data_IF_951790226303
#
_entry.id   IF_951790226303
#
_cell.length_a   1.000
_cell.length_b   1.000
_cell.length_c   1.000
_cell.angle_alpha   90.00
_cell.angle_beta   90.00
_cell.angle_gamma   90.00
#
_symmetry.space_group_name_H-M   'P 1'
#
loop_
_entity.id
_entity.type
_entity.pdbx_description
1 polymer ?
#
# COMPACT_ATOMS: atom_id res chain seq x y z
N UNK A 1 4.83 6.73 11.41
CA UNK A 1 5.24 6.99 10.17
C UNK A 1 5.12 5.95 9.53
N UNK A 2 4.41 6.18 8.19
CA UNK A 2 4.22 5.01 7.22
C UNK A 2 5.06 4.44 5.96
N UNK A 3 6.35 4.82 6.47
CA UNK A 3 7.22 3.91 6.30
C UNK A 3 7.21 2.54 5.98
N UNK A 4 6.77 1.51 6.81
CA UNK A 4 6.66 -0.05 6.05
C UNK A 4 5.96 0.07 5.06
N UNK A 5 4.66 0.45 5.18
CA UNK A 5 4.13 0.83 3.68
C UNK A 5 4.59 0.61 2.33
N UNK A 6 5.94 0.94 2.36
CA UNK A 6 6.81 1.23 1.18
C UNK A 6 6.85 -0.68 0.63
N UNK A 7 6.82 -1.47 1.76
CA UNK A 7 7.24 -2.60 1.65
C UNK A 7 6.11 -3.80 2.09
N UNK A 8 5.70 -3.12 2.93
CA UNK A 8 4.36 -3.96 3.49
C UNK A 8 2.90 -3.24 3.56
N UNK A 9 2.44 -3.32 2.47
CA UNK A 9 1.07 -2.63 2.82
C UNK A 9 0.27 -3.26 2.78
N UNK A 10 -0.98 -3.08 2.99
CA UNK A 10 -2.07 -3.43 3.46
C UNK A 10 -3.00 -3.55 2.88
N UNK A 11 -3.41 -5.29 2.38
CA UNK A 11 -4.57 -5.48 1.39
C UNK A 11 -5.66 -6.54 1.81
N UNK A 12 -6.87 -5.30 1.98
CA UNK A 12 -8.11 -5.83 2.75
C UNK A 12 -9.18 -6.05 1.57
N UNK A 13 -9.94 -6.72 1.81
CA UNK A 13 -11.19 -7.35 1.27
C UNK A 13 -11.70 -6.12 0.18
N UNK A 14 -11.33 -5.19 1.21
CA UNK A 14 -12.35 -3.77 -0.08
C UNK A 14 -11.26 -2.96 -0.16
N UNK A 15 -10.36 -3.10 -1.10
CA UNK A 15 -9.06 -2.34 -0.85
C UNK A 15 -9.46 -0.62 -1.31
N UNK A 16 -10.45 -0.52 -1.80
CA UNK A 16 -11.68 1.06 -1.88
C UNK A 16 -12.46 1.99 -0.82
N UNK A 17 -11.35 1.13 0.28
CA UNK A 17 -11.89 1.46 1.73
C UNK A 17 -10.44 1.44 2.76
N UNK A 18 -9.56 1.63 1.78
CA UNK A 18 -8.40 1.86 2.62
C UNK A 18 -7.69 3.31 2.33
N UNK A 19 -8.04 4.03 4.07
CA UNK A 19 -7.07 5.50 3.88
C UNK A 19 -5.79 5.09 5.71
N UNK A 20 -4.92 5.95 5.02
CA UNK A 20 -4.22 5.86 5.62
C UNK A 20 -3.66 7.07 6.89
N UNK A 21 -3.51 7.01 7.78
CA UNK A 21 -2.84 8.13 8.67
C UNK A 21 -1.33 8.38 9.22
N UNK A 22 -1.36 9.04 9.12
CA UNK A 22 0.05 10.30 9.57
C UNK A 22 0.20 10.80 10.35
N UNK A 23 0.80 11.25 11.43
CA UNK A 23 0.85 12.15 12.72
C UNK A 23 2.36 12.84 12.47
N UNK A 24 2.17 14.21 12.49
CA UNK A 24 3.39 15.03 11.72
C UNK A 24 3.75 16.21 12.88
N UNK A 25 4.65 16.23 13.96
CA UNK A 25 4.26 17.54 14.80
C UNK A 25 5.42 18.28 15.19
N UNK A 26 5.64 19.43 15.09
CA UNK A 26 7.22 20.31 14.83
C UNK A 26 7.74 19.94 15.67
N UNK A 27 7.25 19.31 17.24
CA UNK A 27 8.67 18.80 17.88
C UNK A 27 9.03 17.24 17.73
N UNK A 28 8.83 16.79 17.07
CA UNK A 28 9.24 14.96 16.41
C UNK A 28 9.64 15.35 15.20
N UNK A 29 10.44 14.13 14.99
CA UNK A 29 11.33 14.32 13.53
C UNK A 29 11.16 12.86 13.21
N UNK A 30 11.80 12.54 12.35
CA UNK A 30 11.72 10.54 11.38
C UNK A 30 12.89 10.21 12.50
N UNK A 31 14.11 10.71 12.90
CA UNK A 31 14.42 9.89 13.97
C UNK A 31 14.12 10.50 15.39
N UNK A 32 13.32 11.61 15.80
CA UNK A 32 13.42 11.95 16.73
C UNK A 32 12.33 12.12 17.29
N UNK A 33 12.07 11.62 18.77
CA UNK A 33 10.90 10.96 19.45
C UNK A 33 9.60 12.75 19.69
N UNK A 34 10.91 13.43 20.17
CA UNK A 34 10.12 14.79 20.41
C UNK A 34 10.75 15.02 21.94
N UNK A 35 11.07 14.00 22.68
CA UNK A 35 12.04 13.97 23.99
C UNK A 35 12.84 15.64 24.06
N UNK A 36 13.37 16.06 24.81
CA UNK A 36 14.03 16.31 25.73
C UNK A 36 14.91 16.38 26.75
N UNK A 37 16.23 16.08 27.19
CA UNK A 37 16.61 15.67 27.86
C UNK A 37 16.95 14.20 27.91
N UNK A 38 16.93 13.28 29.18
CA UNK A 38 17.00 11.76 28.80
C UNK A 38 16.37 11.12 28.20
N UNK A 39 17.08 10.40 26.66
CA UNK A 39 16.57 9.89 26.06
C UNK A 39 16.30 11.18 24.68
N UNK A 40 16.54 12.24 24.79
CA UNK A 40 16.69 12.94 23.65
C UNK A 40 17.78 12.27 22.47
N UNK A 41 17.35 12.33 21.09
CA UNK A 41 18.09 12.39 19.85
C UNK A 41 18.76 13.50 19.50
N UNK A 42 19.77 13.52 19.19
CA UNK A 42 20.40 14.76 18.29
C UNK A 42 19.58 14.84 17.02
N UNK A 43 19.29 14.23 16.14
CA UNK A 43 18.73 13.92 14.63
C UNK A 43 17.36 15.37 14.80
N UNK A 44 17.70 16.16 13.77
CA UNK A 44 16.51 16.63 13.35
C UNK A 44 15.23 16.30 13.50
N UNK A 45 14.53 17.72 14.68
CA UNK A 45 12.70 17.65 14.74
C UNK A 45 12.61 18.26 13.46
N UNK A 46 11.09 18.22 13.33
CA UNK A 46 10.94 18.57 11.73
C UNK A 46 11.03 20.34 11.80
N UNK A 47 10.76 20.90 12.86
CA UNK A 47 10.90 22.15 12.90
C UNK A 47 12.50 23.23 12.70
N UNK A 48 12.81 22.26 12.90
CA UNK A 48 14.78 22.25 12.82
C UNK A 48 14.91 22.17 11.21
N UNK A 49 13.72 21.56 10.49
CA UNK A 49 13.87 21.63 8.84
C UNK A 49 13.97 22.77 8.28
N UNK A 50 14.45 22.92 7.56
CA UNK A 50 14.14 23.87 6.04
C UNK A 50 13.10 23.06 5.51
N UNK A 51 12.36 24.08 5.14
CA UNK A 51 10.97 23.75 4.04
C UNK A 51 11.02 22.96 3.37
N UNK A 52 12.58 22.79 2.18
CA UNK A 52 12.71 21.18 1.29
C UNK A 52 12.97 20.75 2.05
N UNK A 53 13.50 20.44 3.08
CA UNK A 53 13.67 19.49 3.97
C UNK A 53 12.60 18.87 4.31
N UNK A 54 11.72 19.34 5.24
CA UNK A 54 10.76 18.85 5.78
C UNK A 54 9.54 18.50 4.87
N UNK A 55 9.36 18.92 3.64
CA UNK A 55 8.65 18.27 2.29
C UNK A 55 8.75 17.00 1.61
N UNK A 56 10.73 17.22 2.12
CA UNK A 56 10.99 15.74 1.71
C UNK A 56 10.98 14.94 2.38
N UNK A 57 11.20 15.10 3.83
CA UNK A 57 10.92 13.73 4.74
C UNK A 57 8.97 13.54 5.01
N UNK A 58 8.34 14.69 4.94
CA UNK A 58 7.21 14.07 5.12
C UNK A 58 6.52 13.28 3.93
N UNK A 59 7.10 13.53 2.80
CA UNK A 59 6.89 13.07 1.56
C UNK A 59 7.48 11.00 1.56
N UNK A 60 8.48 11.59 2.12
CA UNK A 60 8.78 10.07 2.21
C UNK A 60 8.28 9.27 3.39
N UNK A 61 7.86 9.77 4.43
CA UNK A 61 7.49 9.12 5.76
C UNK A 61 5.50 8.99 5.78
N UNK A 62 4.84 9.99 4.87
CA UNK A 62 3.39 9.78 5.01
C UNK A 62 2.82 9.84 3.44
N UNK A 63 3.33 10.94 2.62
CA UNK A 63 3.02 11.46 1.14
C UNK A 63 3.12 10.28 -0.18
N UNK A 64 4.39 9.53 0.09
CA UNK A 64 4.32 8.66 -1.05
C UNK A 64 3.14 7.56 -0.82
N UNK A 65 2.47 7.42 -0.41
CA UNK A 65 1.15 6.30 -0.31
C UNK A 65 0.34 7.33 -1.30
N UNK A 66 0.36 8.60 -1.97
CA UNK A 66 -0.66 8.72 -2.58
C UNK A 66 0.22 8.62 -3.93
N UNK A 67 1.59 8.47 -3.93
CA UNK A 67 1.51 7.67 -5.86
C UNK A 67 0.98 6.77 -6.17
N UNK A 68 0.84 7.37 -7.71
CA UNK A 68 -0.07 6.86 -8.66
C UNK A 68 0.20 5.18 -8.99
N UNK A 69 -0.67 4.33 -9.23
CA UNK A 69 -0.45 3.04 -9.40
C UNK A 69 0.60 2.28 -8.91
N UNK A 70 1.04 2.22 -7.34
CA UNK A 70 2.05 1.51 -6.46
C UNK A 70 0.61 0.62 -5.91
N UNK A 71 1.41 -0.59 -5.24
CA UNK A 71 0.55 -1.93 -4.33
C UNK A 71 0.18 -1.21 -2.94
N UNK A 72 0.61 0.38 -2.43
CA UNK A 72 0.45 1.02 -1.06
C UNK A 72 -0.37 1.94 -2.01
N UNK A 73 -0.83 2.90 -2.71
CA UNK A 73 -1.83 3.87 -3.33
C UNK A 73 -3.28 3.76 -2.60
N UNK A 74 -3.08 4.53 -1.82
CA UNK A 74 -4.30 5.09 -1.25
C UNK A 74 -4.21 6.47 -0.53
N UNK A 75 -5.46 7.16 -0.21
CA UNK A 75 -5.44 8.52 0.38
C UNK A 75 -4.76 8.64 1.88
N UNK A 76 -4.61 9.35 1.92
CA UNK A 76 -4.02 9.91 3.46
C UNK A 76 -4.54 11.06 4.03
N UNK A 77 -4.50 10.99 5.37
CA UNK A 77 -5.00 11.57 6.31
C UNK A 77 -3.60 12.20 7.10
N UNK A 78 -3.61 13.42 7.41
CA UNK A 78 -2.76 13.98 8.19
C UNK A 78 -3.52 13.81 9.91
N UNK A 79 -4.07 13.06 10.29
CA UNK A 79 -5.30 13.07 11.21
C UNK A 79 -4.97 13.99 12.69
N UNK A 80 -3.63 14.17 12.58
CA UNK A 80 -2.61 14.68 13.16
C UNK A 80 -1.92 15.86 13.23
N UNK A 81 -1.94 16.85 13.35
CA UNK A 81 -0.52 18.08 13.74
C UNK A 81 -0.61 19.12 14.15
N UNK A 82 0.48 19.66 14.58
CA UNK A 82 0.93 20.91 15.20
C UNK A 82 1.89 21.14 15.90
N UNK A 83 2.36 22.25 16.24
CA UNK A 83 3.53 22.47 17.09
C UNK A 83 2.70 23.66 18.16
N UNK A 84 3.95 23.50 19.13
CA UNK A 84 3.76 24.61 20.33
C UNK A 84 2.55 25.60 20.00
N UNK A 85 2.03 25.77 21.21
CA UNK A 85 0.34 26.74 20.71
C UNK A 85 0.50 28.27 20.84
N UNK A 86 -0.51 28.34 20.80
CA UNK A 86 -0.79 30.12 22.20
C UNK A 86 0.31 30.75 22.62
N UNK A 87 0.93 32.02 22.50
CA UNK A 87 2.35 32.79 23.06
C UNK A 87 3.58 32.17 22.49
N UNK A 88 3.44 31.12 21.57
CA UNK A 88 5.00 30.90 21.04
C UNK A 88 5.39 32.21 20.58
N UNK A 89 7.01 32.29 20.71
CA UNK A 89 7.61 33.38 19.97
C UNK A 89 8.40 32.60 19.10
N UNK A 90 9.26 31.59 19.29
CA UNK A 90 9.87 30.57 18.85
C UNK A 90 9.63 30.82 17.19
N UNK A 91 10.83 31.18 16.77
CA UNK A 91 10.93 31.73 14.79
C UNK A 91 10.65 29.86 13.95
N UNK A 92 11.26 29.06 14.91
CA UNK A 92 11.16 27.54 14.48
C UNK A 92 10.22 27.06 14.13
N UNK A 93 9.21 27.43 15.49
CA UNK A 93 7.76 26.79 15.20
C UNK A 93 7.02 27.41 14.69
N UNK A 94 7.26 29.25 14.47
CA UNK A 94 6.38 29.29 13.46
C UNK A 94 6.63 29.23 11.41
N UNK A 95 7.93 28.99 11.70
CA UNK A 95 8.71 28.81 10.17
C UNK A 95 7.96 27.02 10.09
N UNK A 96 7.84 26.74 11.03
CA UNK A 96 7.56 24.79 10.73
C UNK A 96 5.88 24.75 10.27
N UNK A 97 5.19 25.32 10.92
CA UNK A 97 3.25 25.70 10.58
C UNK A 97 3.38 26.43 9.38
N UNK A 98 4.02 27.54 8.94
CA UNK A 98 3.84 27.99 7.99
C UNK A 98 4.17 26.76 6.69
N UNK A 99 5.43 26.37 6.42
CA UNK A 99 6.25 25.25 5.42
C UNK A 99 4.85 24.36 5.66
N UNK A 100 4.40 23.70 6.87
CA UNK A 100 3.89 22.50 7.08
C UNK A 100 2.22 22.77 6.26
N UNK A 101 1.65 24.03 6.47
CA UNK A 101 0.25 24.43 6.20
C UNK A 101 0.62 24.33 4.68
N UNK A 102 1.42 25.07 4.25
CA UNK A 102 1.97 25.20 2.63
C UNK A 102 1.55 24.25 2.20
N UNK A 103 2.55 23.12 2.58
CA UNK A 103 2.76 21.57 2.45
C UNK A 103 1.49 21.13 2.13
N UNK A 104 0.53 21.01 2.73
CA UNK A 104 -0.69 20.19 3.13
C UNK A 104 -1.80 20.71 1.54
N UNK A 105 -1.64 22.09 1.62
CA UNK A 105 -2.43 22.62 0.43
C UNK A 105 -1.59 22.72 -0.78
N UNK A 106 -0.25 22.66 -0.73
CA UNK A 106 0.11 21.75 -2.57
C UNK A 106 0.07 20.52 -2.89
N UNK A 107 -0.38 19.45 -1.89
CA UNK A 107 -0.55 18.15 -2.35
C UNK A 107 -2.45 17.74 -1.75
N UNK A 108 -3.00 18.56 -1.67
CA UNK A 108 -4.32 18.64 -1.66
C UNK A 108 -4.77 17.51 -0.25
N UNK A 109 -3.94 17.61 0.80
CA UNK A 109 -3.69 16.80 1.45
C UNK A 109 -5.00 17.13 2.78
N UNK A 110 -5.97 15.53 3.32
CA UNK A 110 -6.76 15.39 3.98
C UNK A 110 -6.21 16.07 4.95
N UNK A 111 -6.56 16.66 6.89
CA UNK A 111 -5.85 17.14 7.43
C UNK A 111 -7.17 16.75 8.95
N UNK A 112 -5.90 16.75 10.30
CA UNK A 112 -7.09 17.51 11.61
C UNK A 112 -6.13 17.94 12.22
N UNK A 113 -6.35 18.88 12.86
CA UNK A 113 -5.13 19.62 13.51
C UNK A 113 -5.73 19.17 15.01
N UNK A 114 -4.49 19.26 15.97
CA UNK A 114 -4.66 18.44 17.28
C UNK A 114 -4.15 19.62 18.60
N UNK A 115 -5.04 19.54 19.45
CA UNK A 115 -6.41 19.91 19.50
C UNK A 115 -6.81 20.86 18.61
N UNK A 116 -8.36 20.64 18.02
CA UNK A 116 -8.91 21.53 17.47
C UNK A 116 -9.63 22.38 18.24
N UNK A 117 -10.41 21.99 19.38
CA UNK A 117 -10.98 22.38 20.64
C UNK A 117 -10.43 22.27 21.85
N UNK A 118 -10.45 23.17 22.93
CA UNK A 118 -10.10 23.36 24.14
C UNK A 118 -11.04 23.77 25.13
N UNK A 119 -10.97 24.07 26.27
CA UNK A 119 -11.55 24.91 27.25
C UNK A 119 -11.06 26.24 27.60
N UNK A 120 -11.22 27.18 28.29
CA UNK A 120 -10.70 28.22 28.41
C UNK A 120 -10.12 28.07 30.14
N UNK A 121 -9.33 28.51 30.28
CA UNK A 121 -8.58 28.59 31.71
C UNK A 121 -9.25 29.64 32.38
N UNK A 122 -9.21 29.34 33.83
CA UNK A 122 -9.29 30.83 34.86
C UNK A 122 -8.78 31.94 34.64
N UNK A 123 -8.09 32.08 33.51
CA UNK A 123 -7.57 33.51 32.97
C UNK A 123 -8.26 33.78 31.67
N UNK A 124 -8.70 32.69 31.07
CA UNK A 124 -9.71 32.98 30.10
C UNK A 124 -8.75 32.78 28.11
N UNK A 125 -7.68 32.19 28.63
CA UNK A 125 -6.62 31.82 27.67
C UNK A 125 -7.02 30.37 27.70
N UNK A 126 -6.28 29.91 26.29
CA UNK A 126 -6.34 28.10 26.28
C UNK A 126 -6.09 27.44 27.30
N UNK A 127 -6.90 26.62 27.80
CA UNK A 127 -6.16 25.39 28.65
C UNK A 127 -5.35 24.65 27.88
N UNK A 128 -5.07 24.40 26.55
CA UNK A 128 -4.61 23.82 25.96
C UNK A 128 -4.35 24.71 24.71
N UNK A 129 -2.87 25.28 25.13
CA UNK A 129 -2.34 26.00 23.94
C UNK A 129 -2.10 25.84 22.82
N UNK A 130 -2.28 24.37 22.21
CA UNK A 130 -2.01 23.70 20.64
C UNK A 130 -3.84 23.96 19.94
N UNK A 131 -4.71 24.13 21.12
CA UNK A 131 -5.75 24.40 20.16
C UNK A 131 -5.96 25.78 19.43
N UNK A 132 -7.04 25.51 18.12
CA UNK A 132 -7.14 26.79 17.42
C UNK A 132 -8.07 27.27 18.00
N UNK A 133 -9.28 27.03 18.70
CA UNK A 133 -10.67 27.04 19.05
C UNK A 133 -10.58 26.74 20.58
N UNK A 134 -11.21 27.78 21.45
CA UNK A 134 -12.31 27.40 22.86
C UNK A 134 -13.37 28.27 23.40
N UNK A 135 -13.47 27.33 24.21
CA UNK A 135 -14.79 27.42 24.87
C UNK A 135 -14.80 28.30 26.63
N UNK A 136 -14.93 29.88 26.95
CA UNK A 136 -15.10 29.79 28.17
C UNK A 136 -16.56 29.61 29.06
N UNK A 137 -16.38 29.63 30.16
CA UNK A 137 -17.56 28.54 30.93
C UNK A 137 -19.17 29.59 30.14
N UNK A 138 -18.72 30.87 30.42
CA UNK A 138 -20.12 31.56 29.66
C UNK A 138 -20.81 30.92 28.34
N UNK A 139 -19.84 30.39 27.73
CA UNK A 139 -19.94 30.07 26.29
C UNK A 139 -19.42 30.75 25.31
N UNK A 140 -18.96 32.07 25.79
CA UNK A 140 -18.00 32.85 24.51
C UNK A 140 -16.46 32.37 24.09
N UNK A 141 -16.56 32.58 22.86
CA UNK A 141 -15.32 31.64 21.84
C UNK A 141 -13.93 32.43 22.16
N UNK A 142 -13.22 31.68 22.36
CA UNK A 142 -11.15 32.34 21.76
C UNK A 142 -11.09 31.67 20.93
N UNK A 143 -10.44 31.98 20.05
CA UNK A 143 -9.90 31.86 18.94
C UNK A 143 -8.45 32.10 18.36
N UNK A 144 -7.86 31.28 17.69
CA UNK A 144 -6.50 31.74 17.09
C UNK A 144 -6.64 33.20 15.92
N UNK A 145 -7.80 33.92 15.84
CA UNK A 145 -7.60 35.03 15.08
C UNK A 145 -6.17 36.12 15.08
N UNK A 146 -6.02 36.57 16.51
CA UNK A 146 -4.71 37.26 16.33
C UNK A 146 -3.69 36.55 16.95
N UNK A 147 -3.44 35.38 16.45
CA UNK A 147 -2.68 34.58 16.90
C UNK A 147 -1.31 34.45 15.33
N UNK A 148 -0.06 34.17 15.36
CA UNK A 148 0.55 34.02 14.24
C UNK A 148 -0.10 32.91 13.48
N UNK A 149 -0.76 31.89 13.87
CA UNK A 149 -0.91 30.12 13.11
C UNK A 149 -1.88 30.82 12.19
N UNK A 150 -2.89 31.72 12.39
CA UNK A 150 -4.50 32.11 12.00
C UNK A 150 -4.04 32.39 10.14
N UNK A 151 -2.80 32.89 9.59
CA UNK A 151 -2.75 33.08 8.49
C UNK A 151 -2.51 31.79 7.80
N UNK A 152 -1.64 30.73 7.98
CA UNK A 152 -0.99 29.49 7.81
C UNK A 152 -2.75 28.25 7.80
N UNK A 153 -3.77 28.62 8.98
CA UNK A 153 -4.82 27.93 9.15
C UNK A 153 -6.12 28.63 7.84
N UNK A 154 -6.21 30.14 7.89
CA UNK A 154 -7.00 30.83 7.03
C UNK A 154 -6.57 29.69 5.57
N UNK A 155 -5.27 30.09 5.02
CA UNK A 155 -4.89 29.63 3.59
C UNK A 155 -5.29 28.08 3.67
N UNK A 156 -5.07 27.02 4.68
CA UNK A 156 -5.21 25.64 4.67
C UNK A 156 -6.70 25.40 4.39
N UNK A 157 -7.62 26.15 5.56
CA UNK A 157 -9.37 25.74 4.79
C UNK A 157 -9.80 26.79 4.26
N UNK A 158 -9.27 28.11 3.60
CA UNK A 158 -9.96 27.94 2.39
C UNK A 158 -9.29 27.87 0.90
N UNK A 159 -8.52 27.26 0.58
CA UNK A 159 -7.64 26.36 0.17
C UNK A 159 -8.20 25.64 -0.84
N UNK A 160 -8.69 25.69 -2.01
CA UNK A 160 -9.18 24.96 -3.43
C UNK A 160 -8.30 23.86 -3.53
N UNK A 161 -9.17 23.06 -3.12
CA UNK A 161 -9.17 21.43 -3.10
C UNK A 161 -9.55 20.90 -4.57
N UNK A 162 -9.36 19.28 -4.51
CA UNK A 162 -10.28 18.76 -5.65
C UNK A 162 -11.73 17.89 -5.21
N UNK A 163 -12.32 18.63 -5.97
CA UNK A 163 -14.03 18.31 -5.75
C UNK A 163 -14.52 17.87 -6.57
N UNK A 164 -15.48 16.67 -6.06
CA UNK A 164 -16.47 15.64 -6.68
C UNK A 164 -15.97 14.59 -7.01
N UNK A 165 -15.68 13.73 -7.71
CA UNK A 165 -15.99 12.38 -7.33
C UNK A 165 -14.67 11.82 -8.16
N UNK A 166 -13.04 11.76 -6.83
CA UNK A 166 -12.46 11.14 -7.64
C UNK A 166 -12.13 10.03 -8.75
N UNK A 167 -11.20 10.29 -9.81
CA UNK A 167 -10.98 9.31 -10.71
C UNK A 167 -10.55 7.98 -9.88
N UNK A 168 -11.56 7.07 -10.56
CA UNK A 168 -10.96 5.73 -10.31
C UNK A 168 -9.80 5.52 -11.01
N UNK A 169 -9.00 5.07 -10.19
CA UNK A 169 -7.73 4.78 -11.21
C UNK A 169 -7.45 3.05 -10.53
N UNK A 170 -6.45 2.56 -11.39
CA UNK A 170 -5.98 1.38 -11.61
C UNK A 170 -5.12 0.79 -10.11
N UNK A 171 -5.51 -0.63 -9.41
CA UNK A 171 -5.20 -0.76 -8.24
C UNK A 171 -4.36 -1.74 -8.06
N UNK A 172 -3.04 -1.33 -7.30
CA UNK A 172 -2.00 -2.96 -7.37
C UNK A 172 -2.28 -3.02 -5.77
N UNK A 173 -2.19 -4.30 -4.89
CA UNK A 173 -2.10 -4.75 -4.29
C UNK A 173 -1.52 -5.76 -3.66
N UNK A 174 -0.46 -5.99 -2.98
CA UNK A 174 -0.03 -6.62 -2.50
C UNK A 174 -0.35 -7.51 -1.56
N UNK A 175 0.27 -9.30 -2.13
CA UNK A 175 -0.49 -10.16 -1.27
C UNK A 175 0.61 -10.40 -0.11
N UNK A 176 0.79 -11.26 1.50
CA UNK A 176 1.66 -11.29 1.76
C UNK A 176 2.28 -10.41 2.94
N UNK A 177 2.88 -10.60 3.92
CA UNK A 177 3.62 -9.86 5.13
C UNK A 177 5.09 -10.18 5.15
N UNK A 178 5.46 -11.43 4.85
CA UNK A 178 6.82 -11.67 5.23
C UNK A 178 6.38 -12.74 6.57
N UNK A 179 5.19 -13.54 6.33
CA UNK A 179 4.94 -14.45 7.53
C UNK A 179 4.00 -15.30 7.32
N UNK A 180 4.71 -16.53 7.80
CA UNK A 180 3.75 -17.90 7.47
C UNK A 180 2.35 -17.74 7.74
N UNK A 181 1.86 -17.25 8.71
CA UNK A 181 0.77 -16.75 8.89
C UNK A 181 0.04 -15.64 9.61
N UNK A 182 -1.03 -15.28 9.10
CA UNK A 182 -2.12 -15.61 8.70
C UNK A 182 -1.89 -15.67 7.01
N UNK A 183 -2.84 -16.57 6.48
CA UNK A 183 -2.81 -16.16 4.57
C UNK A 183 -3.18 -14.72 4.50
N UNK A 184 -2.63 -14.13 3.37
CA UNK A 184 -3.28 -13.38 2.93
C UNK A 184 -4.34 -13.43 1.65
N UNK A 185 -5.29 -13.67 2.70
CA UNK A 185 -6.82 -13.68 2.18
C UNK A 185 -7.82 -12.56 1.43
N UNK A 186 -7.76 -12.33 0.39
CA UNK A 186 -8.54 -10.68 0.57
C UNK A 186 -9.92 -10.84 -0.47
N UNK A 187 -10.22 -11.64 -0.66
CA UNK A 187 -11.35 -12.46 -1.62
C UNK A 187 -12.25 -12.63 -0.17
N UNK A 188 -13.36 -12.13 -0.16
CA UNK A 188 -14.13 -12.31 0.20
C UNK A 188 -15.34 -13.10 -0.26
N UNK A 189 -15.12 -14.00 -1.16
CA UNK A 189 -15.98 -15.32 -1.77
C UNK A 189 -15.13 -16.35 -1.21
N UNK A 190 -13.53 -16.55 -0.75
CA UNK A 190 -12.57 -16.85 -0.55
C UNK A 190 -12.66 -17.36 0.99
N UNK A 191 -13.24 -15.95 1.99
CA UNK A 191 -13.30 -16.44 3.25
C UNK A 191 -14.65 -17.00 3.53
N UNK A 192 -15.80 -16.96 3.04
CA UNK A 192 -16.71 -17.88 3.09
C UNK A 192 -16.90 -19.06 2.57
N UNK A 193 -15.73 -20.10 2.18
CA UNK A 193 -15.14 -21.10 1.95
C UNK A 193 -14.32 -21.96 2.76
N UNK A 194 -14.28 -22.76 2.26
CA UNK A 194 -13.28 -23.84 2.99
C UNK A 194 -11.84 -23.58 2.54
N UNK A 195 -10.85 -24.37 3.71
CA UNK A 195 -9.51 -24.28 2.80
C UNK A 195 -9.33 -24.83 1.74
N UNK A 196 -8.73 -24.27 0.77
CA UNK A 196 -8.68 -24.82 -0.34
C UNK A 196 -7.20 -25.50 -0.50
N UNK A 197 -6.03 -25.14 0.28
CA UNK A 197 -4.96 -25.73 0.13
C UNK A 197 -4.36 -26.35 1.91
N UNK A 198 -4.91 -27.09 2.81
CA UNK A 198 -4.69 -26.82 4.04
C UNK A 198 -3.32 -27.43 4.00
N UNK A 199 -2.88 -26.54 5.46
CA UNK A 199 -1.49 -26.44 5.53
C UNK A 199 -0.32 -25.49 4.90
N UNK A 200 -0.59 -24.94 4.01
CA UNK A 200 -0.22 -24.03 2.99
C UNK A 200 -0.65 -22.91 3.43
N UNK A 201 0.63 -22.19 2.94
CA UNK A 201 0.41 -20.72 3.13
C UNK A 201 -0.67 -19.95 1.85
N UNK A 202 -1.64 -19.33 1.49
CA UNK A 202 -2.60 -18.96 0.85
C UNK A 202 -2.55 -17.32 0.77
N UNK A 203 -2.66 -16.84 -0.52
CA UNK A 203 -2.56 -15.71 -1.20
C UNK A 203 -3.70 -15.70 -2.03
N UNK A 204 -5.16 -14.86 -1.98
CA UNK A 204 -5.83 -14.34 -3.09
C UNK A 204 -6.03 -13.01 -3.02
N UNK A 205 -6.30 -12.68 -4.18
CA UNK A 205 -6.24 -10.85 -4.61
C UNK A 205 -7.99 -10.89 -4.08
N UNK A 206 -8.11 -9.28 -3.82
CA UNK A 206 -9.70 -8.72 -3.66
C UNK A 206 -10.95 -9.22 -5.01
N UNK A 207 -12.08 -9.76 -4.87
CA UNK A 207 -12.55 -10.78 -5.87
C UNK A 207 -12.74 -9.12 -7.15
N UNK A 208 -12.49 -8.08 -7.48
CA UNK A 208 -12.17 -7.00 -7.39
C UNK A 208 -11.00 -6.79 -9.00
N UNK A 209 -10.24 -8.04 -8.32
CA UNK A 209 -8.80 -7.92 -9.35
C UNK A 209 -8.00 -9.59 -9.42
N UNK A 210 -7.43 -9.82 -10.30
CA UNK A 210 -6.22 -10.94 -10.52
C UNK A 210 -4.90 -10.78 -9.81
N UNK A 211 -4.44 -11.71 -10.19
CA UNK A 211 -3.01 -12.24 -9.96
C UNK A 211 -2.20 -11.79 -11.05
N UNK A 212 -1.62 -10.58 -10.79
CA UNK A 212 -0.28 -10.70 -11.96
C UNK A 212 0.66 -10.60 -12.05
N UNK A 213 1.57 -10.84 -10.79
CA UNK A 213 2.90 -11.00 -10.37
C UNK A 213 3.15 -11.79 -9.25
N UNK A 214 4.24 -12.47 -9.34
CA UNK A 214 4.73 -13.79 -7.67
C UNK A 214 6.24 -13.43 -7.49
N UNK A 215 6.74 -13.26 -6.73
CA UNK A 215 8.11 -13.24 -5.71
C UNK A 215 8.49 -14.46 -5.76
N UNK A 216 9.80 -14.57 -6.19
CA UNK A 216 10.89 -15.86 -5.85
C UNK A 216 11.15 -16.19 -4.43
N UNK A 217 10.78 -17.23 -3.46
CA UNK A 217 11.02 -18.13 -2.44
C UNK A 217 10.38 -16.85 -1.07
N UNK A 218 9.64 -16.04 -1.22
CA UNK A 218 8.88 -15.54 -0.16
C UNK A 218 7.37 -15.82 -0.36
N UNK A 219 6.75 -15.40 0.78
CA UNK A 219 4.63 -15.23 0.49
C UNK A 219 4.64 -13.67 -0.21
N UNK A 220 4.79 -13.39 -1.14
CA UNK A 220 4.52 -12.30 -1.91
C UNK A 220 3.80 -12.25 -3.39
N UNK A 221 2.99 -11.71 -3.72
CA UNK A 221 1.98 -11.28 -4.60
C UNK A 221 2.07 -9.78 -5.48
N UNK A 222 1.08 -9.88 -6.12
CA UNK A 222 0.66 -8.55 -6.52
C UNK A 222 -0.75 -8.84 -7.27
N UNK A 223 -1.68 -8.01 -6.80
CA UNK A 223 -2.99 -7.97 -7.83
C UNK A 223 -2.93 -6.63 -8.16
N UNK A 224 -4.04 -6.92 -8.97
CA UNK A 224 -4.76 -5.51 -10.30
C UNK A 224 -5.78 -5.84 -10.37
N UNK A 225 -6.44 -4.70 -10.51
CA UNK A 225 -7.64 -4.30 -11.50
C UNK A 225 -7.59 -4.55 -13.10
N UNK A 226 -6.19 -3.62 -13.16
CA UNK A 226 -6.03 -3.13 -14.61
C UNK A 226 -6.64 -4.14 -16.10
N UNK A 227 -7.96 -3.41 -16.34
CA UNK A 227 -8.27 -4.27 -17.97
C UNK A 227 -8.65 -5.37 -17.09
N UNK A 228 -8.93 -5.46 -16.05
CA UNK A 228 -9.52 -6.57 -15.20
C UNK A 228 -10.95 -7.08 -16.00
N UNK A 229 -10.90 -7.81 -16.89
CA UNK A 229 -12.43 -8.92 -17.16
C UNK A 229 -12.98 -9.28 -15.85
N UNK A 230 -14.69 -9.43 -16.00
CA UNK A 230 -15.07 -9.37 -14.97
C UNK A 230 -14.90 -11.10 -14.66
N UNK A 231 -14.90 -11.44 -13.47
CA UNK A 231 -14.98 -13.38 -13.54
C UNK A 231 -16.64 -13.67 -12.58
N UNK A 232 -16.51 -14.86 -13.02
CA UNK A 232 -17.27 -15.71 -12.02
C UNK A 232 -17.09 -16.05 -10.59
N UNK A 233 -18.28 -16.44 -9.89
CA UNK A 233 -18.02 -16.99 -8.56
C UNK A 233 -16.96 -18.39 -8.48
N UNK A 234 -17.33 -19.32 -9.98
CA UNK A 234 -16.24 -20.02 -9.68
C UNK A 234 -14.83 -20.25 -9.13
N UNK A 235 -14.53 -20.66 -8.24
CA UNK A 235 -12.77 -20.89 -8.05
C UNK A 235 -12.23 -22.42 -8.34
N UNK A 236 -11.44 -22.67 -9.44
CA UNK A 236 -10.74 -23.89 -9.60
C UNK A 236 -9.53 -24.30 -9.15
N UNK A 237 -8.95 -25.21 -8.24
CA UNK A 237 -7.78 -25.47 -7.84
C UNK A 237 -6.58 -25.99 -8.69
N UNK A 238 -5.62 -25.63 -9.33
CA UNK A 238 -4.81 -26.65 -9.99
C UNK A 238 -3.86 -27.20 -8.71
N UNK A 239 -3.42 -28.13 -9.67
CA UNK A 239 -2.49 -28.71 -8.14
C UNK A 239 -1.73 -29.75 -8.86
N UNK A 240 -1.37 -29.48 -10.28
CA UNK A 240 -0.71 -30.47 -11.45
C UNK A 240 -0.93 -29.87 -12.99
N UNK A 241 -0.13 -30.51 -13.68
CA UNK A 241 -0.15 -30.19 -15.49
C UNK A 241 -1.23 -30.31 -16.20
N UNK A 242 -2.53 -30.97 -15.29
CA UNK A 242 -3.47 -31.22 -16.17
C UNK A 242 -4.03 -30.00 -16.96
N UNK A 243 -3.90 -29.21 -16.98
CA UNK A 243 -4.09 -28.15 -18.32
C UNK A 243 -3.29 -27.55 -18.85
N UNK A 244 -2.03 -28.13 -18.75
CA UNK A 244 -0.91 -27.73 -19.76
C UNK A 244 -0.99 -28.11 -21.16
N UNK A 245 -1.08 -27.16 -22.18
CA UNK A 245 -1.14 -27.53 -23.76
C UNK A 245 -0.08 -27.83 -24.50
N UNK A 246 0.79 -26.75 -23.84
CA UNK A 246 2.52 -26.90 -24.44
C UNK A 246 3.31 -26.26 -23.54
N UNK A 247 4.69 -27.11 -23.92
CA UNK A 247 5.65 -26.93 -22.52
C UNK A 247 6.63 -25.93 -22.77
N UNK A 248 6.28 -24.65 -22.03
CA UNK A 248 6.07 -23.03 -22.06
C UNK A 248 7.41 -22.62 -20.96
N UNK A 249 7.45 -24.15 -20.70
CA UNK A 249 8.80 -23.88 -19.62
C UNK A 249 9.20 -25.40 -18.94
N UNK A 250 10.06 -25.87 -20.44
CA UNK A 250 11.16 -27.23 -20.39
C UNK A 250 11.64 -27.25 -19.00
N UNK A 251 11.64 -28.39 -18.31
CA UNK A 251 12.30 -28.90 -17.29
C UNK A 251 11.89 -28.50 -16.32
N UNK A 252 10.08 -27.59 -16.36
CA UNK A 252 10.14 -27.18 -14.82
C UNK A 252 8.48 -27.98 -14.81
N UNK A 253 7.93 -27.76 -13.65
CA UNK A 253 6.39 -28.31 -13.20
C UNK A 253 5.44 -27.20 -13.54
N UNK A 254 3.98 -27.24 -13.80
CA UNK A 254 3.47 -26.29 -14.07
C UNK A 254 2.42 -26.25 -13.62
N UNK A 255 2.17 -25.09 -13.23
CA UNK A 255 0.08 -25.05 -12.24
C UNK A 255 -0.08 -23.66 -13.76
N UNK A 256 -1.26 -24.06 -14.55
CA UNK A 256 -1.79 -23.17 -15.32
C UNK A 256 -3.63 -23.24 -15.52
N UNK A 257 -4.13 -22.77 -15.22
CA UNK A 257 -4.72 -22.39 -15.54
C UNK A 257 -6.02 -22.97 -16.45
N UNK A 258 -7.14 -23.64 -16.83
CA UNK A 258 -7.56 -23.68 -17.91
C UNK A 258 -8.29 -22.52 -18.87
N UNK A 259 -8.30 -23.06 -19.87
CA UNK A 259 -8.35 -21.92 -21.40
C UNK A 259 -9.76 -21.51 -20.94
N UNK A 260 -9.62 -19.83 -20.55
CA UNK A 260 -10.89 -19.24 -20.48
C UNK A 260 -10.89 -18.79 -18.75
N UNK A 261 -9.59 -19.15 -17.71
CA UNK A 261 -9.70 -18.43 -16.51
C UNK A 261 -8.48 -17.84 -16.48
N UNK A 262 -8.16 -17.50 -15.50
CA UNK A 262 -6.71 -16.33 -15.11
C UNK A 262 -7.25 -16.55 -13.37
N UNK A 263 -5.72 -16.45 -12.96
CA UNK A 263 -5.02 -16.47 -11.68
C UNK A 263 -5.70 -15.48 -10.41
N UNK A 264 -6.33 -16.13 -9.69
CA UNK A 264 -6.57 -14.58 -8.77
C UNK A 264 -6.32 -15.22 -7.17
N UNK A 265 -5.35 -16.53 -7.51
CA UNK A 265 -4.35 -16.83 -5.65
C UNK A 265 -3.39 -17.89 -6.10
N UNK A 266 -2.64 -18.23 -5.16
CA UNK A 266 -1.51 -19.07 -5.35
C UNK A 266 -1.33 -19.19 -3.91
N UNK A 267 -0.66 -20.81 -3.85
CA UNK A 267 -0.30 -21.40 -2.19
C UNK A 267 0.64 -21.74 -2.62
N UNK A 268 1.85 -21.61 -0.91
CA UNK A 268 3.27 -22.14 -1.22
C UNK A 268 3.30 -22.95 0.28
N UNK A 269 4.27 -23.85 0.33
CA UNK A 269 4.69 -24.52 1.24
C UNK A 269 5.15 -23.71 2.23
N UNK A 270 4.78 -23.83 3.68
CA UNK A 270 5.25 -23.33 4.74
C UNK A 270 5.96 -23.92 5.78
N UNK A 271 6.68 -25.35 5.09
CA UNK A 271 7.25 -26.02 5.85
C UNK A 271 8.81 -25.74 5.99
N UNK A 272 9.04 -26.80 6.93
CA UNK A 272 10.80 -26.22 6.96
C UNK A 272 11.48 -26.81 5.97
N UNK A 273 11.18 -27.78 4.91
CA UNK A 273 11.68 -28.40 4.33
C UNK A 273 10.89 -27.71 2.89
N UNK A 274 11.60 -27.32 1.51
CA UNK A 274 11.14 -26.51 0.31
C UNK A 274 10.06 -25.12 0.73
N UNK A 275 10.22 -24.97 1.96
CA UNK A 275 9.42 -23.40 2.25
C UNK A 275 9.82 -22.57 0.87
N UNK A 276 8.39 -22.15 0.96
CA UNK A 276 8.00 -20.76 -0.48
C UNK A 276 7.85 -22.01 -1.55
N UNK A 277 7.86 -23.68 -1.77
CA UNK A 277 7.75 -23.69 -3.01
C UNK A 277 6.49 -23.70 -3.47
N UNK A 278 5.88 -23.96 -4.59
CA UNK A 278 4.80 -24.10 -5.39
C UNK A 278 3.99 -24.60 -5.02
N UNK A 279 2.82 -24.44 -4.54
CA UNK A 279 1.81 -25.74 -4.01
C UNK A 279 0.79 -25.79 -4.93
N UNK A 280 -0.15 -24.71 -5.38
CA UNK A 280 -0.97 -25.02 -5.89
C UNK A 280 -1.45 -23.65 -6.69
N UNK A 281 -2.55 -23.32 -7.49
CA UNK A 281 -3.01 -21.95 -8.58
C UNK A 281 -4.54 -21.75 -8.09
N UNK A 282 -5.29 -20.99 -8.01
CA UNK A 282 -6.49 -20.89 -7.89
C UNK A 282 -6.98 -19.65 -8.76
N UNK A 283 -7.16 -20.34 -9.61
CA UNK A 283 -8.36 -19.67 -10.78
C UNK A 283 -9.89 -19.51 -11.10
N UNK A 284 -9.57 -18.61 -11.85
CA UNK A 284 -11.45 -17.85 -12.22
C UNK A 284 -11.62 -17.61 -13.21
N UNK A 285 -13.41 -18.42 -14.15
CA UNK A 285 -13.30 -18.05 -15.17
C UNK A 285 -13.65 -16.52 -16.04
N UNK A 286 -13.30 -16.24 -17.03
CA UNK A 286 -13.73 -15.24 -17.21
C UNK A 286 -15.44 -15.14 -17.79
N UNK A 287 -15.96 -13.54 -17.50
CA UNK A 287 -17.02 -14.28 -17.88
C UNK A 287 -17.53 -13.33 -19.48
N UNK A 288 -16.21 -12.61 -19.87
CA UNK A 288 -15.69 -12.65 -21.50
C UNK A 288 -14.99 -13.61 -22.09
N UNK A 289 -14.55 -13.69 -23.39
CA UNK A 289 -13.50 -14.59 -23.89
C UNK A 289 -12.02 -13.94 -23.96
N UNK A 290 -11.57 -14.73 -23.19
CA UNK A 290 -10.25 -14.54 -23.37
C UNK A 290 -9.53 -14.85 -24.96
N UNK A 291 -8.38 -14.60 -24.98
CA UNK A 291 -7.71 -14.91 -25.92
C UNK A 291 -7.24 -16.14 -26.07
N UNK A 292 -7.15 -16.87 -26.86
CA UNK A 292 -6.65 -17.98 -27.25
C UNK A 292 -5.03 -18.33 -27.30
N UNK A 293 -4.41 -17.42 -27.24
CA UNK A 293 -2.72 -17.12 -27.69
C UNK A 293 -2.67 -17.88 -26.42
N UNK A 294 -1.08 -18.43 -27.18
CA UNK A 294 -0.07 -19.06 -26.59
C UNK A 294 0.05 -18.52 -25.63
N UNK A 295 0.53 -17.09 -25.29
CA UNK A 295 1.34 -16.23 -24.42
C UNK A 295 2.86 -16.29 -24.58
N UNK A 296 3.53 -15.66 -23.49
CA UNK A 296 4.89 -15.68 -23.35
C UNK A 296 5.28 -16.22 -21.85
N UNK A 297 6.28 -16.75 -21.72
CA UNK A 297 7.22 -16.91 -20.71
C UNK A 297 7.80 -15.85 -19.89
N UNK A 298 7.59 -15.45 -18.34
CA UNK A 298 8.08 -14.47 -17.80
C UNK A 298 9.29 -15.28 -16.75
N UNK A 299 10.78 -15.02 -17.52
CA UNK A 299 11.51 -15.97 -16.60
C UNK A 299 12.25 -15.04 -15.74
N UNK A 300 12.24 -15.54 -13.92
CA UNK A 300 12.41 -14.50 -13.15
C UNK A 300 13.42 -15.51 -12.03
N UNK A 301 14.00 -16.19 -12.34
CA UNK A 301 14.49 -17.21 -11.55
C UNK A 301 16.13 -17.20 -10.64
N UNK A 302 16.18 -15.46 -12.23
CA UNK A 302 17.79 -15.09 -12.13
C UNK A 302 17.67 -13.41 -11.31
N UNK A 303 16.54 -12.40 -11.88
CA UNK A 303 16.47 -11.60 -12.10
C UNK A 303 15.37 -11.22 -11.56
N UNK A 304 14.95 -10.43 -11.41
CA UNK A 304 13.60 -9.50 -12.10
C UNK A 304 13.44 -9.78 -13.17
N UNK A 305 12.00 -9.72 -13.33
CA UNK A 305 10.87 -9.83 -14.79
C UNK A 305 10.10 -8.81 -14.36
N UNK A 306 10.42 -7.95 -14.79
CA UNK A 306 8.53 -7.03 -14.76
C UNK A 306 8.56 -5.95 -15.85
N UNK A 307 7.79 -5.15 -16.12
CA UNK A 307 7.53 -4.57 -17.31
C UNK A 307 8.12 -3.33 -16.82
N UNK A 308 8.46 -2.73 -18.40
CA UNK A 308 9.60 -1.23 -17.69
C UNK A 308 8.66 0.07 -17.89
N UNK A 309 7.18 0.18 -17.94
CA UNK A 309 6.29 0.44 -17.77
C UNK A 309 5.08 0.04 -17.38
N UNK A 310 3.80 1.02 -16.48
CA UNK A 310 2.58 0.16 -15.67
C UNK A 310 2.86 -0.58 -15.07
N UNK A 311 1.90 -1.07 -14.14
CA UNK A 311 2.39 -1.86 -13.25
C UNK A 311 2.96 -1.08 -11.53
N UNK A 312 2.85 -1.83 -10.44
CA UNK A 312 3.75 -1.20 -9.59
C UNK A 312 5.25 -0.93 -9.05
N UNK A 313 5.49 -0.67 -10.60
CA UNK A 313 6.91 -0.80 -10.93
C UNK A 313 7.82 0.41 -10.45
N UNK A 314 7.59 1.28 -9.75
CA UNK A 314 8.34 2.37 -8.53
C UNK A 314 8.69 1.58 -7.61
N UNK A 315 7.50 0.91 -7.21
CA UNK A 315 8.03 0.39 -5.46
C UNK A 315 8.29 -1.25 -6.00
N UNK A 316 9.12 -1.81 -4.36
CA UNK A 316 9.55 -3.12 -4.47
C UNK A 316 8.25 -4.09 -3.52
N UNK A 317 7.45 -4.45 -3.86
CA UNK A 317 6.53 -5.39 -3.59
C UNK A 317 6.93 -6.96 -3.20
N UNK A 318 8.57 -6.59 -3.11
CA UNK A 318 9.03 -7.86 -2.11
C UNK A 318 10.49 -7.77 -2.03
N UNK A 319 10.71 -6.91 -1.48
CA UNK A 319 12.35 -6.56 -1.29
C UNK A 319 13.16 -7.37 -0.75
N UNK A 320 14.00 -7.58 -2.12
CA UNK A 320 15.11 -8.62 -1.70
C UNK A 320 14.71 -9.88 -2.79
N UNK A 321 13.52 -10.08 -3.16
CA UNK A 321 13.19 -11.08 -3.84
C UNK A 321 13.11 -10.72 -5.37
N UNK A 322 13.40 -11.88 -5.95
CA UNK A 322 12.99 -11.70 -7.54
C UNK A 322 11.84 -11.72 -7.69
N UNK A 323 10.91 -10.39 -8.47
CA UNK A 323 9.52 -10.84 -8.88
C UNK A 323 9.51 -11.01 -10.27
N UNK A 324 8.61 -12.06 -11.11
CA UNK A 324 7.79 -12.00 -12.17
C UNK A 324 6.71 -11.20 -12.01
N UNK A 325 6.33 -10.99 -13.17
CA UNK A 325 5.27 -9.80 -12.94
C UNK A 325 4.58 -9.72 -14.87
N UNK A 326 3.37 -9.91 -15.26
CA UNK A 326 2.88 -9.64 -16.61
C UNK A 326 2.73 -8.35 -16.95
N UNK A 327 2.67 -7.74 -18.09
CA UNK A 327 2.24 -6.60 -18.54
C UNK A 327 0.68 -6.03 -17.68
N UNK A 328 0.50 -4.97 -17.79
CA UNK A 328 -1.15 -4.53 -17.52
C UNK A 328 -2.33 -4.98 -18.47
N UNK A 329 -1.94 -5.09 -19.87
CA UNK A 329 -2.58 -5.97 -21.22
C UNK A 329 -2.53 -7.43 -20.95
N UNK A 330 -2.24 -7.81 -20.11
CA UNK A 330 -2.12 -9.62 -20.02
C UNK A 330 -2.46 -9.56 -18.42
N UNK A 331 -2.69 -11.10 -18.41
CA UNK A 331 -3.31 -12.22 -17.12
C UNK A 331 -2.30 -13.08 -16.89
N UNK A 332 -1.93 -13.82 -15.89
CA UNK A 332 -1.30 -15.04 -15.03
C UNK A 332 -2.20 -15.57 -15.58
N UNK A 333 -1.58 -16.49 -16.30
CA UNK A 333 -2.13 -18.27 -16.99
C UNK A 333 -1.76 -19.30 -16.41
N UNK A 334 -0.32 -19.28 -15.27
CA UNK A 334 0.45 -19.99 -15.09
C UNK A 334 1.71 -19.87 -13.93
N UNK A 335 2.11 -20.91 -13.21
CA UNK A 335 3.23 -20.09 -12.35
C UNK A 335 4.01 -22.04 -12.96
N UNK A 336 5.77 -21.86 -13.16
CA UNK A 336 6.25 -22.97 -13.27
C UNK A 336 7.26 -22.68 -12.11
N UNK A 337 7.94 -24.00 -11.69
CA UNK A 337 8.40 -24.25 -10.63
C UNK A 337 9.15 -25.77 -10.67
N UNK A 338 10.61 -26.00 -10.36
CA UNK A 338 11.33 -26.97 -10.95
C UNK A 338 11.93 -27.41 -9.07
N UNK A 339 12.10 -28.53 -8.82
CA UNK A 339 12.85 -29.03 -7.39
C UNK A 339 14.32 -29.13 -8.02
N UNK A 340 14.49 -29.57 -9.28
CA UNK A 340 15.92 -29.69 -9.91
C UNK A 340 16.81 -28.90 -9.50
N UNK A 341 18.26 -29.14 -9.54
CA UNK A 341 19.63 -28.29 -9.35
C UNK A 341 19.16 -27.69 -8.09
N UNK A 342 18.54 -28.11 -6.88
CA UNK A 342 18.35 -27.34 -5.85
C UNK A 342 17.53 -25.93 -5.64
N UNK A 343 16.86 -25.71 -6.91
CA UNK A 343 16.12 -25.01 -6.68
C UNK A 343 14.33 -24.75 -5.81
N UNK A 344 14.05 -25.51 -5.11
CA UNK A 344 13.52 -26.17 -3.66
C UNK A 344 12.09 -25.51 -4.15
N UNK A 345 11.67 -25.65 -5.39
CA UNK A 345 9.95 -25.87 -5.62
C UNK A 345 9.39 -24.22 -5.67
N UNK A 346 10.29 -23.12 -5.67
CA UNK A 346 9.72 -22.49 -5.65
C UNK A 346 9.23 -21.67 -7.22
N UNK A 347 8.45 -20.50 -6.99
CA UNK A 347 8.23 -20.04 -8.59
C UNK A 347 9.31 -19.24 -9.07
N UNK A 348 9.90 -19.30 -10.39
CA UNK A 348 10.65 -19.79 -11.35
C UNK A 348 10.57 -18.69 -12.64
N UNK A 349 9.04 -18.79 -13.25
CA UNK A 349 8.80 -19.00 -14.14
C UNK A 349 7.06 -17.92 -14.61
N UNK A 350 6.32 -17.08 -14.93
CA UNK A 350 5.00 -17.33 -14.87
C UNK A 350 4.70 -17.33 -16.79
N UNK A 351 3.70 -17.82 -16.64
CA UNK A 351 2.63 -17.66 -17.99
C UNK A 351 1.95 -16.50 -18.34
N UNK A 352 2.20 -15.38 -19.35
CA UNK A 352 1.77 -14.15 -19.01
C UNK A 352 0.56 -14.50 -20.35
N UNK A 353 -0.57 -14.28 -20.69
CA UNK A 353 -1.81 -14.27 -21.62
C UNK A 353 -2.40 -13.13 -22.31
N UNK A 354 -2.32 -12.26 -23.21
CA UNK A 354 -2.87 -11.06 -23.39
C UNK A 354 -4.14 -10.72 -23.01
N UNK A 355 -4.64 -9.94 -22.70
CA UNK A 355 -6.42 -9.39 -22.30
C UNK A 355 -6.62 -8.95 -23.68
N UNK A 356 -7.86 -8.47 -23.79
CA UNK A 356 -8.33 -7.53 -25.12
C UNK A 356 -8.32 -6.16 -24.72
#
# INVERSE_FOLDING_TARGET
MLKPVANISNTILRPDKLVYSAHVYGFTGPQHTGATGLGETHDLRYRDMTATQLADAVRQEALFVTTPGQHYTAPVWVSEFGTRGAGQTDQKEIAWWNSFTDLLVANDTDFAAWPLVTQADASGAFADSFALLGYRPDGSRISIADDWRYAGWQKLVTSAGRTGQVPVETRWNMLGSNSYLPDTNASALMQDRPDWDPGQWKGVCPDTERLQGVSRSIDRGLCTDARQPATTTARNIVANEANVQQDWAGGYSKLQCAAGQMAVGFSLTIGTTNRWAASKLLCAPSTSPLPVNAGRTVWFDQADNRPAGGGSTASDWAPGHFKGQCADGEYLAGIAYTYQRVQGGVPSALLCKPLQ
#
